data_IF_285666612637
#
_entry.id   IF_285666612637
#
_cell.length_a   1.000
_cell.length_b   1.000
_cell.length_c   1.000
_cell.angle_alpha   90.00
_cell.angle_beta   90.00
_cell.angle_gamma   90.00
#
_symmetry.space_group_name_H-M   'P 1'
#
loop_
_entity.id
_entity.type
_entity.pdbx_description
1 polymer ?
#
# COMPACT_ATOMS: atom_id res chain seq x y z
N UNK A 1 -24.52 -0.16 6.37
CA UNK A 1 -23.03 -0.22 6.60
C UNK A 1 -22.33 1.18 7.31
N UNK A 2 -21.37 0.42 7.82
CA UNK A 2 -20.50 1.60 8.64
C UNK A 2 -19.37 1.67 8.75
N UNK A 3 -18.66 2.87 8.27
CA UNK A 3 -17.43 3.26 7.86
C UNK A 3 -16.83 3.66 9.22
N UNK A 4 -15.12 2.92 9.54
CA UNK A 4 -14.78 3.78 10.43
C UNK A 4 -13.54 3.69 10.10
N UNK A 5 -12.81 5.21 10.17
CA UNK A 5 -11.46 5.43 9.98
C UNK A 5 -10.65 5.96 11.16
N UNK A 6 -9.78 4.92 11.64
CA UNK A 6 -8.85 5.58 12.67
C UNK A 6 -7.56 6.57 11.83
N UNK A 7 -7.53 7.60 12.56
CA UNK A 7 -6.48 8.69 11.85
C UNK A 7 -5.57 7.75 12.16
N UNK A 8 -5.21 7.04 13.45
CA UNK A 8 -3.83 6.74 13.77
C UNK A 8 -3.11 5.44 12.62
N UNK A 9 -2.14 5.43 12.48
CA UNK A 9 -0.75 5.81 12.72
C UNK A 9 -0.64 6.95 11.74
N UNK A 10 -1.42 7.78 10.87
CA UNK A 10 -0.93 8.99 10.58
C UNK A 10 -0.24 10.10 10.89
N UNK A 11 0.82 10.74 11.03
CA UNK A 11 1.74 12.20 11.55
C UNK A 11 0.45 12.83 12.20
N UNK A 12 0.78 13.40 13.50
CA UNK A 12 1.65 13.64 14.26
C UNK A 12 2.37 12.52 14.91
N UNK A 13 2.28 11.30 15.20
CA UNK A 13 2.54 10.26 15.43
C UNK A 13 2.55 10.11 17.15
N UNK A 14 1.20 10.97 17.52
CA UNK A 14 1.01 11.36 18.76
C UNK A 14 0.50 9.31 19.78
N UNK A 15 1.38 9.12 20.94
CA UNK A 15 0.93 8.15 21.34
C UNK A 15 -0.19 8.12 22.29
N UNK A 16 -1.02 7.74 22.35
CA UNK A 16 -2.03 6.95 23.47
C UNK A 16 -1.13 7.25 24.47
N UNK A 17 -1.97 7.96 25.89
CA UNK A 17 -1.21 7.69 26.97
C UNK A 17 -0.58 6.37 27.37
N UNK A 18 -1.88 5.60 27.33
CA UNK A 18 -1.49 3.91 27.90
C UNK A 18 -0.82 3.40 27.00
N UNK A 19 -0.07 3.85 26.18
CA UNK A 19 0.94 3.55 25.15
C UNK A 19 2.34 4.01 25.21
N UNK A 20 2.47 5.02 26.04
CA UNK A 20 3.95 6.27 26.69
C UNK A 20 4.93 5.31 26.51
N UNK A 21 5.00 3.94 27.12
CA UNK A 21 6.01 3.15 27.62
C UNK A 21 6.54 2.54 26.22
N UNK A 22 5.45 2.08 25.66
CA UNK A 22 5.48 0.76 24.26
C UNK A 22 6.25 1.09 23.70
N UNK A 23 7.64 -0.25 23.67
CA UNK A 23 8.31 0.06 22.91
C UNK A 23 10.25 0.92 23.41
N UNK A 24 9.73 0.81 24.60
CA UNK A 24 10.93 1.53 25.41
C UNK A 24 12.17 0.46 25.59
N UNK A 25 13.02 1.06 25.47
CA UNK A 25 14.35 -0.28 25.43
C UNK A 25 14.35 -1.37 24.10
N UNK A 26 13.26 -1.09 23.03
CA UNK A 26 13.12 -1.82 22.30
C UNK A 26 13.75 -1.58 21.09
N UNK A 27 14.73 -2.22 20.46
CA UNK A 27 15.20 -1.76 19.32
C UNK A 27 15.50 -1.91 18.22
N UNK A 28 14.57 -0.89 17.12
CA UNK A 28 14.12 -0.81 15.41
C UNK A 28 15.73 -0.57 14.68
N UNK A 29 15.51 -1.88 14.08
CA UNK A 29 16.43 -2.05 12.75
C UNK A 29 16.17 -0.59 11.91
N UNK A 30 17.25 -0.14 11.44
CA UNK A 30 16.75 0.31 10.04
C UNK A 30 16.76 -0.16 8.62
N UNK A 31 16.09 0.38 7.84
CA UNK A 31 16.04 -0.78 6.77
C UNK A 31 17.36 -0.77 5.83
N UNK A 32 17.48 -1.73 5.36
CA UNK A 32 18.79 -1.84 5.15
C UNK A 32 19.43 -1.11 3.90
N UNK A 33 18.34 -0.25 3.49
CA UNK A 33 18.22 1.18 2.42
C UNK A 33 18.35 2.35 2.69
N UNK A 34 18.92 1.78 4.21
CA UNK A 34 18.52 3.56 4.61
C UNK A 34 19.34 4.37 4.26
N UNK A 35 20.53 4.18 4.69
CA UNK A 35 22.37 4.73 4.10
C UNK A 35 22.60 5.00 2.78
N UNK A 36 21.48 4.32 1.96
CA UNK A 36 21.58 4.47 0.49
C UNK A 36 22.08 5.76 -0.13
N UNK A 37 23.24 5.97 -0.71
CA UNK A 37 23.53 7.34 -1.59
C UNK A 37 23.03 7.58 -2.53
N UNK A 38 21.40 8.62 -2.56
CA UNK A 38 20.87 8.40 -3.62
C UNK A 38 21.62 10.17 -4.38
N UNK A 39 22.29 10.38 -4.14
CA UNK A 39 22.91 11.42 -4.75
C UNK A 39 24.01 11.50 -5.99
N UNK A 40 23.26 11.26 -6.77
CA UNK A 40 24.14 11.24 -8.20
C UNK A 40 23.22 9.66 -8.88
N UNK A 41 22.09 9.18 -8.39
CA UNK A 41 20.92 8.33 -9.05
C UNK A 41 21.54 7.12 -9.24
N UNK A 42 22.73 6.05 -8.78
CA UNK A 42 22.70 5.06 -9.31
C UNK A 42 21.52 3.86 -8.71
N UNK A 43 20.69 3.57 -9.63
CA UNK A 43 19.70 2.27 -8.95
C UNK A 43 18.79 3.17 -9.56
N UNK A 44 18.66 4.19 -9.40
CA UNK A 44 17.02 5.20 -8.49
C UNK A 44 16.87 6.23 -10.09
N UNK A 45 16.04 6.37 -10.35
CA UNK A 45 15.68 8.05 -11.27
C UNK A 45 15.95 9.37 -10.31
N UNK A 46 15.69 10.49 -10.88
CA UNK A 46 15.92 11.55 -10.65
C UNK A 46 14.71 11.99 -10.05
N UNK A 47 13.46 11.33 -10.72
CA UNK A 47 12.29 11.48 -9.58
C UNK A 47 11.78 11.07 -8.75
N UNK A 48 12.33 9.36 -8.40
CA UNK A 48 12.50 9.20 -7.02
C UNK A 48 13.39 9.68 -6.06
N UNK A 49 14.51 9.60 -6.28
CA UNK A 49 15.05 10.33 -5.08
C UNK A 49 15.15 11.85 -5.19
N UNK A 50 13.84 12.55 -5.75
CA UNK A 50 13.23 14.03 -5.35
C UNK A 50 12.36 13.56 -4.48
N UNK A 51 11.72 12.35 -4.43
CA UNK A 51 10.41 12.22 -3.73
C UNK A 51 10.63 13.25 -2.38
N UNK A 52 9.82 14.32 -1.83
CA UNK A 52 9.99 14.98 -0.88
C UNK A 52 9.43 13.75 0.04
N UNK A 53 9.77 13.84 1.79
CA UNK A 53 10.05 13.24 2.58
C UNK A 53 11.23 12.41 3.14
N UNK A 54 12.04 12.88 2.72
CA UNK A 54 13.74 12.70 2.99
C UNK A 54 14.35 12.81 4.59
N UNK A 55 14.41 11.69 5.32
CA UNK A 55 15.14 11.95 7.01
C UNK A 55 16.17 13.13 7.00
N UNK A 56 17.29 12.81 6.31
CA UNK A 56 18.11 13.01 6.13
C UNK A 56 18.13 14.80 5.95
N UNK A 57 17.38 15.09 5.02
CA UNK A 57 17.58 16.32 4.05
C UNK A 57 16.31 17.23 4.34
N UNK A 58 15.10 16.71 4.55
CA UNK A 58 13.59 17.38 5.10
C UNK A 58 13.42 17.46 6.42
N UNK A 59 13.88 18.81 7.32
CA UNK A 59 13.43 18.74 8.51
C UNK A 59 11.81 18.78 8.21
N UNK A 60 11.49 18.03 9.64
CA UNK A 60 10.31 18.01 9.82
C UNK A 60 9.69 19.12 9.72
N UNK A 61 8.48 19.35 9.52
CA UNK A 61 8.01 21.26 9.49
C UNK A 61 8.10 21.03 10.92
N UNK A 62 8.62 22.04 11.80
CA UNK A 62 9.34 22.18 12.82
C UNK A 62 9.00 22.24 14.35
N UNK A 63 8.59 21.05 14.21
CA UNK A 63 8.02 20.18 15.26
C UNK A 63 8.39 19.19 15.96
N UNK A 64 9.08 18.43 15.36
CA UNK A 64 9.52 16.87 15.89
C UNK A 64 11.26 16.12 15.96
N UNK A 65 11.87 16.66 16.93
CA UNK A 65 13.59 15.88 16.21
C UNK A 65 13.48 14.39 16.70
N UNK A 66 12.69 13.56 16.35
CA UNK A 66 12.96 12.26 16.47
C UNK A 66 13.85 11.55 15.62
N UNK A 67 14.93 10.68 16.32
CA UNK A 67 15.07 9.64 15.19
C UNK A 67 14.27 8.90 14.57
N UNK A 68 15.04 8.25 13.68
CA UNK A 68 14.11 7.62 12.85
C UNK A 68 13.21 5.81 13.67
N UNK A 69 14.46 5.63 14.88
CA UNK A 69 14.01 4.59 15.33
C UNK A 69 12.54 4.77 16.50
N UNK A 70 12.84 6.25 16.69
CA UNK A 70 11.66 6.99 17.64
C UNK A 70 10.25 6.90 16.93
N UNK A 71 10.65 7.47 15.71
CA UNK A 71 9.58 7.50 14.70
C UNK A 71 8.51 6.45 14.07
N UNK A 72 9.92 5.56 13.94
CA UNK A 72 8.99 3.82 13.68
C UNK A 72 8.42 3.47 15.00
N UNK A 73 9.12 3.50 16.77
CA UNK A 73 8.30 3.31 17.70
C UNK A 73 7.14 3.77 17.69
N UNK A 74 6.70 5.26 17.51
CA UNK A 74 5.30 6.01 17.48
C UNK A 74 4.41 5.58 16.62
N UNK A 75 5.36 5.28 15.54
CA UNK A 75 4.33 4.29 13.98
C UNK A 75 3.64 3.50 14.63
N UNK A 76 4.36 2.34 15.09
CA UNK A 76 3.96 0.70 15.48
C UNK A 76 2.87 1.45 16.72
N UNK A 77 3.14 2.09 17.50
CA UNK A 77 2.42 2.47 18.50
C UNK A 77 1.00 3.08 18.51
N UNK A 78 0.43 3.77 17.58
CA UNK A 78 -0.15 3.93 16.69
C UNK A 78 -1.16 3.21 16.25
N UNK A 79 0.05 2.00 15.47
CA UNK A 79 -0.62 0.76 15.06
C UNK A 79 -1.30 -0.06 16.12
N UNK A 80 -1.09 -0.20 17.05
CA UNK A 80 -1.52 -0.66 18.27
C UNK A 80 -2.44 0.28 19.10
N UNK A 81 -2.69 1.23 18.60
CA UNK A 81 -4.12 2.34 19.24
C UNK A 81 -5.18 1.99 18.58
N UNK A 82 -5.20 1.55 17.06
CA UNK A 82 -6.14 0.78 16.37
C UNK A 82 -6.41 -0.17 16.40
N UNK A 83 -5.55 -1.33 17.05
CA UNK A 83 -5.94 -2.51 17.20
C UNK A 83 -6.69 -2.82 18.44
N UNK A 84 -6.09 -2.02 19.43
CA UNK A 84 -7.32 -1.79 20.34
C UNK A 84 -8.54 -1.22 20.12
N UNK A 85 -8.55 -0.53 19.37
CA UNK A 85 -9.90 0.43 19.17
C UNK A 85 -11.13 -0.81 18.39
N UNK A 86 -10.08 -1.18 17.39
CA UNK A 86 -10.89 -2.68 16.38
C UNK A 86 -11.06 -3.90 16.91
N UNK A 87 -10.51 -4.07 18.33
CA UNK A 87 -10.85 -5.05 19.26
C UNK A 87 -12.09 -4.81 20.11
N UNK A 88 -12.57 -3.29 20.60
CA UNK A 88 -13.72 -2.53 21.22
C UNK A 88 -14.71 -2.81 20.23
N UNK A 89 -14.48 -2.81 19.46
CA UNK A 89 -15.97 -2.98 18.11
C UNK A 89 -16.23 -3.84 18.18
N UNK A 90 -15.45 -5.21 17.50
CA UNK A 90 -15.50 -6.44 17.53
C UNK A 90 -15.85 -6.73 19.01
N UNK A 91 -15.48 -6.35 20.36
CA UNK A 91 -16.04 -6.72 21.75
C UNK A 91 -17.94 -6.50 21.61
N UNK A 92 -17.92 -5.33 21.26
CA UNK A 92 -19.30 -4.63 21.11
C UNK A 92 -19.99 -5.44 20.31
N UNK A 93 -20.31 -6.00 19.49
CA UNK A 93 -20.36 -6.72 17.99
C UNK A 93 -20.70 -7.97 19.15
N UNK A 94 -19.88 -8.61 19.91
CA UNK A 94 -19.83 -9.99 20.09
C UNK A 94 -21.29 -9.50 21.53
N UNK A 95 -20.74 -8.50 22.65
CA UNK A 95 -21.91 -8.75 23.15
C UNK A 95 -23.44 -8.31 22.96
N UNK A 96 -23.54 -7.55 21.58
CA UNK A 96 -24.74 -7.38 21.32
C UNK A 96 -25.63 -8.83 20.30
N UNK A 97 -24.26 -9.65 20.47
CA UNK A 97 -24.56 -11.22 19.49
C UNK A 97 -24.94 -11.23 18.13
N UNK A 98 -24.49 -9.84 17.89
CA UNK A 98 -24.72 -9.74 16.07
C UNK A 98 -23.03 -9.84 15.40
N UNK A 99 -21.55 -10.11 16.26
CA UNK A 99 -20.74 -10.47 15.76
C UNK A 99 -20.78 -11.34 14.41
N UNK A 100 -21.14 -12.39 14.29
CA UNK A 100 -21.42 -14.00 13.38
C UNK A 100 -22.55 -13.59 12.13
N UNK A 101 -23.23 -12.68 12.06
CA UNK A 101 -24.19 -11.64 11.25
C UNK A 101 -23.04 -10.93 10.91
N UNK A 102 -22.41 -9.94 11.43
CA UNK A 102 -21.94 -9.01 10.56
C UNK A 102 -20.18 -8.94 10.17
N UNK A 103 -20.42 -8.63 8.49
CA UNK A 103 -19.18 -8.95 7.81
C UNK A 103 -18.39 -7.40 8.29
N UNK A 104 -16.97 -7.92 8.63
CA UNK A 104 -15.93 -7.06 8.78
C UNK A 104 -14.93 -7.15 7.94
N UNK A 105 -14.37 -5.72 7.53
CA UNK A 105 -13.66 -5.31 6.36
C UNK A 105 -12.60 -4.75 7.03
N UNK A 106 -11.31 -4.76 7.34
CA UNK A 106 -10.15 -4.28 7.75
C UNK A 106 -9.39 -4.20 6.72
N UNK A 107 -8.85 -2.66 6.12
CA UNK A 107 -7.57 -2.27 5.26
C UNK A 107 -7.16 -1.45 5.90
N UNK A 108 -6.09 -0.64 5.27
CA UNK A 108 -5.61 1.10 4.77
C UNK A 108 -5.60 1.70 3.60
N UNK A 109 -5.86 2.49 3.20
CA UNK A 109 -5.83 3.38 1.89
C UNK A 109 -4.10 3.53 1.39
N UNK A 110 -3.26 3.63 2.35
CA UNK A 110 -1.63 3.27 1.69
C UNK A 110 -0.70 2.56 2.52
N UNK A 111 0.31 2.38 2.28
CA UNK A 111 1.22 2.11 3.00
C UNK A 111 2.04 3.36 3.70
N UNK A 112 3.25 3.24 4.27
CA UNK A 112 3.90 4.04 4.42
C UNK A 112 5.48 3.88 4.46
N UNK A 113 6.29 4.53 3.90
CA UNK A 113 7.61 4.06 4.30
C UNK A 113 8.40 4.67 5.57
N UNK A 114 8.97 4.07 6.09
CA UNK A 114 9.58 4.06 7.59
C UNK A 114 11.21 4.03 7.69
N UNK A 115 11.92 4.46 6.29
CA UNK A 115 13.10 4.71 6.12
C UNK A 115 13.72 3.78 4.78
N UNK A 116 12.88 3.50 4.18
CA UNK A 116 13.59 2.82 3.03
C UNK A 116 13.89 4.03 1.53
N UNK A 117 14.91 3.72 1.49
CA UNK A 117 16.19 4.60 1.02
C UNK A 117 15.83 6.64 1.50
N UNK A 118 15.87 6.26 3.14
CA UNK A 118 16.12 7.01 3.53
C UNK A 118 14.55 7.90 3.73
N UNK A 119 13.53 7.59 3.03
CA UNK A 119 12.26 8.21 2.65
C UNK A 119 10.85 7.50 4.26
N UNK A 120 10.38 8.67 4.28
CA UNK A 120 9.02 8.61 4.50
C UNK A 120 7.90 9.42 4.19
N UNK A 121 6.63 8.52 4.37
CA UNK A 121 5.23 9.12 3.72
C UNK A 121 5.10 7.94 2.72
N UNK A 122 3.87 8.42 1.40
CA UNK A 122 3.06 7.25 0.93
C UNK A 122 3.04 7.50 -0.75
N UNK A 123 3.97 8.37 -1.68
CA UNK A 123 3.98 9.27 -2.28
C UNK A 123 4.10 8.84 -3.52
N UNK A 124 4.91 7.46 -3.65
CA UNK A 124 5.73 6.30 -4.48
C UNK A 124 5.00 5.20 -5.20
N UNK A 125 5.18 4.43 -5.88
CA UNK A 125 4.59 3.24 -6.23
C UNK A 125 5.35 1.76 -5.89
N UNK A 126 6.26 2.34 -5.06
CA UNK A 126 6.83 1.12 -4.17
C UNK A 126 6.13 0.63 -3.15
N UNK A 127 6.19 -0.97 -3.06
CA UNK A 127 5.68 -1.50 -2.28
C UNK A 127 5.49 -1.09 -0.59
N UNK A 128 6.11 -0.63 0.02
CA UNK A 128 6.07 -0.17 1.33
C UNK A 128 4.81 1.29 1.34
N UNK A 129 4.49 1.11 0.25
CA UNK A 129 3.45 2.68 -0.29
C UNK A 129 2.43 2.23 -0.51
N UNK A 130 2.38 1.22 -1.17
CA UNK A 130 1.26 0.72 -2.00
C UNK A 130 0.34 -0.38 -2.06
N UNK A 131 1.16 -1.91 -0.85
CA UNK A 131 1.24 -2.70 -0.46
C UNK A 131 0.46 -2.60 1.02
N UNK A 132 -1.17 -2.81 1.22
CA UNK A 132 -1.42 -2.36 2.40
C UNK A 132 -2.58 -3.83 2.82
N UNK A 133 -2.45 -3.95 4.28
CA UNK A 133 -3.16 -4.92 4.74
C UNK A 133 -4.95 -4.99 4.39
N UNK A 134 -5.44 -6.09 4.32
CA UNK A 134 -6.44 -6.48 3.59
C UNK A 134 -6.97 -7.88 4.09
N UNK A 135 -8.06 -7.37 5.46
CA UNK A 135 -8.82 -8.50 6.14
C UNK A 135 -10.15 -8.63 5.75
N UNK A 136 -10.76 -9.82 6.03
CA UNK A 136 -12.57 -10.02 5.78
C UNK A 136 -12.99 -11.02 6.79
N UNK A 137 -13.63 -10.87 8.07
CA UNK A 137 -14.48 -11.83 8.28
C UNK A 137 -15.70 -11.69 8.38
N UNK A 138 -16.14 -13.06 7.92
CA UNK A 138 -17.49 -13.08 7.21
C UNK A 138 -17.84 -14.52 7.90
N UNK A 139 -18.29 -15.04 8.85
CA UNK A 139 -17.96 -16.81 9.43
C UNK A 139 -19.66 -17.09 8.34
N UNK A 140 -20.45 -16.77 7.94
CA UNK A 140 -21.17 -17.28 7.08
C UNK A 140 -20.87 -17.58 5.32
N UNK A 141 -19.64 -16.96 5.20
CA UNK A 141 -19.50 -17.20 4.03
C UNK A 141 -17.58 -17.62 3.99
N UNK A 142 -16.78 -17.08 4.78
CA UNK A 142 -15.40 -17.40 4.55
C UNK A 142 -14.85 -18.49 5.81
N UNK A 143 -14.29 -19.42 5.06
CA UNK A 143 -13.96 -20.26 6.47
C UNK A 143 -12.61 -19.49 7.43
N UNK A 144 -12.87 -19.66 8.23
CA UNK A 144 -12.05 -19.15 9.69
C UNK A 144 -10.25 -19.22 9.21
N UNK A 145 -9.04 -18.62 9.33
CA UNK A 145 -7.68 -18.72 8.95
C UNK A 145 -7.15 -19.05 7.28
N UNK A 146 -8.24 -18.81 6.17
CA UNK A 146 -7.87 -18.86 5.06
C UNK A 146 -6.81 -17.26 4.44
N UNK A 147 -6.26 -18.02 3.26
CA UNK A 147 -5.14 -16.78 3.18
C UNK A 147 -5.82 -17.07 1.68
N UNK A 148 -5.59 -15.87 0.95
CA UNK A 148 -5.71 -15.43 -0.65
C UNK A 148 -4.90 -14.68 -1.26
N UNK A 149 -3.77 -15.17 -1.91
CA UNK A 149 -2.77 -14.43 -2.41
C UNK A 149 -2.96 -14.02 -4.02
N UNK A 150 -4.12 -13.57 -3.99
CA UNK A 150 -4.71 -13.14 -5.57
C UNK A 150 -4.66 -11.64 -5.38
N UNK A 151 -4.30 -10.61 -6.10
CA UNK A 151 -4.11 -9.38 -5.72
C UNK A 151 -5.86 -8.74 -6.07
N UNK A 152 -6.03 -8.11 -4.94
CA UNK A 152 -6.66 -7.26 -4.32
C UNK A 152 -6.63 -5.69 -4.12
N UNK A 153 -7.68 -5.03 -5.10
CA UNK A 153 -7.17 -3.59 -4.95
C UNK A 153 -8.10 -2.78 -3.85
N UNK A 154 -7.81 -1.81 -3.49
CA UNK A 154 -9.28 -0.73 -2.52
C UNK A 154 -10.30 -0.39 -3.11
N UNK A 155 -10.31 -0.12 -4.89
CA UNK A 155 -11.89 -0.55 -5.75
C UNK A 155 -12.43 -1.53 -5.57
N UNK A 156 -12.04 -2.56 -5.03
CA UNK A 156 -12.58 -3.91 -5.13
C UNK A 156 -13.87 -4.38 -4.14
N UNK A 157 -13.28 -2.66 -2.47
CA UNK A 157 -13.94 -2.61 -1.64
C UNK A 157 -15.65 -2.51 -2.04
N UNK A 158 -15.94 -1.34 -2.36
CA UNK A 158 -17.10 -1.15 -3.10
C UNK A 158 -18.24 -2.19 -3.57
N UNK A 159 -17.63 -3.28 -4.62
CA UNK A 159 -18.23 -4.30 -5.48
C UNK A 159 -18.86 -5.17 -4.68
N UNK A 160 -17.65 -5.56 -3.81
CA UNK A 160 -17.67 -6.55 -2.31
C UNK A 160 -18.78 -6.38 -1.65
N UNK A 161 -18.97 -4.84 -1.09
CA UNK A 161 -19.83 -5.02 0.23
C UNK A 161 -21.49 -4.41 -0.46
N UNK A 162 -21.01 -4.24 -1.61
CA UNK A 162 -22.85 -4.00 -2.50
C UNK A 162 -23.49 -5.60 -2.77
N UNK A 163 -22.57 -6.53 -2.81
CA UNK A 163 -22.67 -8.35 -3.47
C UNK A 163 -22.75 -8.89 -1.98
N UNK A 164 -21.98 -8.48 -1.04
CA UNK A 164 -22.19 -8.69 0.32
C UNK A 164 -23.63 -8.14 0.66
N UNK A 165 -24.53 -7.31 0.78
CA UNK A 165 -25.60 -6.59 1.00
C UNK A 165 -26.58 -7.23 -0.37
N UNK A 166 -26.17 -7.81 -1.12
CA UNK A 166 -27.41 -8.31 -2.35
C UNK A 166 -28.06 -7.05 -3.22
N UNK A 167 -27.37 -5.91 -3.36
CA UNK A 167 -27.21 -5.07 -3.95
C UNK A 167 -27.17 -4.85 -5.02
N UNK A 168 -27.30 -5.06 -6.49
CA UNK A 168 -26.75 -4.74 -7.69
C UNK A 168 -26.19 -3.25 -7.77
N UNK A 169 -24.72 -3.58 -8.11
CA UNK A 169 -24.19 -2.36 -8.40
C UNK A 169 -24.19 -1.92 -10.04
N UNK A 170 -23.68 -0.75 -10.17
CA UNK A 170 -23.41 -0.01 -11.41
C UNK A 170 -22.92 -1.06 -12.48
N UNK A 171 -23.42 -0.94 -14.03
CA UNK A 171 -22.64 -1.71 -14.81
C UNK A 171 -21.34 -1.55 -14.79
N UNK A 172 -20.74 -0.28 -14.26
CA UNK A 172 -19.84 0.27 -14.98
C UNK A 172 -19.05 0.65 -13.20
N UNK A 173 -18.10 -0.35 -13.35
CA UNK A 173 -17.07 0.15 -11.73
C UNK A 173 -15.87 -1.09 -12.17
N UNK A 174 -14.62 -0.16 -11.74
CA UNK A 174 -13.74 -0.41 -12.06
C UNK A 174 -12.90 -1.55 -11.43
N UNK A 175 -13.78 -2.00 -9.96
CA UNK A 175 -13.28 -3.20 -8.84
C UNK A 175 -14.02 -4.15 -8.99
N UNK A 176 -13.00 -5.60 -9.02
CA UNK A 176 -14.19 -6.90 -8.39
C UNK A 176 -14.44 -6.94 -7.56
N UNK A 177 -15.74 -7.77 -6.92
CA UNK A 177 -16.34 -7.90 -6.11
C UNK A 177 -15.04 -9.59 -5.34
N UNK A 178 -14.79 -9.43 -4.63
CA UNK A 178 -14.31 -10.19 -3.60
C UNK A 178 -14.70 -11.43 -3.21
N UNK A 179 -16.05 -11.22 -2.88
CA UNK A 179 -16.70 -12.24 -2.80
C UNK A 179 -16.91 -14.26 -3.46
N UNK A 180 -16.47 -13.94 -5.03
CA UNK A 180 -16.21 -15.40 -5.20
C UNK A 180 -14.62 -15.93 -4.77
N UNK A 181 -13.92 -14.69 -4.17
CA UNK A 181 -12.53 -15.55 -3.73
C UNK A 181 -12.66 -16.29 -2.21
N UNK A 182 -13.86 -15.04 -1.75
CA UNK A 182 -13.99 -15.27 -0.17
C UNK A 182 -14.30 -17.04 0.13
N UNK A 183 -15.24 -17.50 -1.21
CA UNK A 183 -15.85 -18.88 -1.09
C UNK A 183 -14.72 -20.12 -1.15
N UNK A 184 -13.79 -19.72 -1.47
CA UNK A 184 -12.49 -20.57 -1.40
C UNK A 184 -12.62 -20.90 -3.14
N UNK A 185 -13.21 -20.53 -3.88
CA UNK A 185 -13.46 -20.40 -5.50
C UNK A 185 -11.94 -20.75 -5.79
N UNK A 186 -11.28 -21.60 -7.06
CA UNK A 186 -10.27 -21.04 -8.08
C UNK A 186 -11.31 -20.47 -9.06
N UNK A 187 -10.65 -19.01 -8.52
CA UNK A 187 -10.87 -17.98 -9.50
C UNK A 187 -9.94 -17.56 -10.61
N UNK A 188 -9.83 -18.05 -11.75
CA UNK A 188 -8.97 -18.89 -12.90
C UNK A 188 -9.01 -17.27 -13.57
N UNK A 189 -10.18 -16.61 -14.01
CA UNK A 189 -10.49 -15.36 -14.77
C UNK A 189 -10.48 -13.98 -13.56
N UNK A 190 -9.26 -14.21 -12.88
CA UNK A 190 -8.42 -13.22 -11.86
C UNK A 190 -7.35 -11.86 -12.43
N UNK A 191 -7.69 -10.66 -11.63
CA UNK A 191 -7.02 -9.89 -12.37
C UNK A 191 -5.51 -10.58 -12.48
N UNK A 192 -4.52 -9.93 -13.50
CA UNK A 192 -3.30 -10.43 -13.05
C UNK A 192 -2.35 -9.38 -13.09
N UNK A 193 -2.98 -7.86 -13.26
CA UNK A 193 -2.18 -6.81 -13.29
C UNK A 193 -3.09 -5.48 -13.19
N UNK A 194 -2.68 -4.38 -12.48
CA UNK A 194 -3.81 -3.15 -12.20
C UNK A 194 -2.28 -2.01 -12.63
N UNK A 195 -3.49 -1.01 -12.73
CA UNK A 195 -2.67 0.68 -12.90
C UNK A 195 -2.44 1.42 -11.83
N UNK A 196 -1.42 1.97 -11.26
CA UNK A 196 -1.30 3.15 -10.23
C UNK A 196 -1.40 4.10 -11.23
N UNK A 197 -1.81 5.15 -10.69
CA UNK A 197 -1.71 6.69 -10.92
C UNK A 197 -1.52 7.80 -9.66
N UNK A 198 -0.27 8.85 -10.29
CA UNK A 198 -0.32 10.09 -8.93
C UNK A 198 -0.03 11.35 -9.30
N UNK A 199 -0.81 12.19 -8.88
CA UNK A 199 -0.98 13.23 -10.14
C UNK A 199 -0.74 14.47 -9.07
N UNK A 200 -0.07 14.84 -7.87
CA UNK A 200 0.10 15.78 -6.98
C UNK A 200 1.91 15.75 -6.73
N UNK A 201 2.34 16.74 -7.99
CA UNK A 201 3.60 17.36 -7.98
C UNK A 201 4.28 17.97 -6.83
N UNK A 202 3.25 18.08 -5.64
CA UNK A 202 3.82 19.14 -4.42
C UNK A 202 4.35 18.04 -3.37
N UNK A 203 4.42 16.78 -3.16
CA UNK A 203 5.30 15.80 -3.03
C UNK A 203 5.93 14.69 -3.30
N UNK A 204 5.48 14.53 -4.42
CA UNK A 204 6.74 13.54 -5.48
C UNK A 204 6.13 13.60 -7.13
N UNK A 205 6.94 13.16 -7.92
CA UNK A 205 6.77 13.02 -8.95
C UNK A 205 5.40 13.01 -9.79
N UNK A 206 4.88 13.30 -10.89
CA UNK A 206 3.76 12.58 -10.78
C UNK A 206 4.34 11.17 -11.86
N UNK A 207 3.70 10.56 -11.53
CA UNK A 207 3.94 8.96 -12.09
C UNK A 207 2.87 7.96 -12.32
N UNK A 208 2.92 7.04 -13.08
CA UNK A 208 1.88 5.87 -13.52
C UNK A 208 2.27 4.92 -13.61
N UNK A 209 2.14 3.39 -13.15
CA UNK A 209 2.51 2.51 -13.54
C UNK A 209 1.73 1.34 -13.73
N UNK A 210 2.55 -0.42 -14.28
CA UNK A 210 1.67 -1.44 -14.42
C UNK A 210 2.17 -2.06 -13.73
N UNK A 211 1.53 -2.62 -12.42
CA UNK A 211 1.69 -3.78 -11.16
C UNK A 211 1.08 -4.91 -11.44
N UNK A 212 2.24 -6.07 -11.98
CA UNK A 212 1.97 -7.14 -12.53
C UNK A 212 2.09 -8.43 -11.26
N UNK A 213 2.03 -9.70 -11.45
CA UNK A 213 2.65 -10.55 -10.33
C UNK A 213 3.77 -10.66 -10.10
N UNK A 214 4.32 -10.78 -11.43
CA UNK A 214 6.04 -10.62 -11.25
C UNK A 214 6.59 -9.16 -11.54
N UNK A 215 6.51 -8.64 -12.74
CA UNK A 215 6.53 -7.30 -12.91
C UNK A 215 6.09 -6.15 -12.42
N UNK A 216 7.17 -4.83 -12.65
CA UNK A 216 6.42 -3.24 -12.22
C UNK A 216 7.11 -2.57 -12.92
N UNK A 217 6.33 -1.52 -13.96
CA UNK A 217 6.96 -0.66 -14.49
C UNK A 217 6.66 0.80 -13.85
N UNK A 218 7.53 1.97 -13.59
CA UNK A 218 7.09 3.10 -12.84
C UNK A 218 7.28 4.02 -14.12
N UNK A 219 6.57 4.71 -14.43
CA UNK A 219 6.73 6.33 -15.51
C UNK A 219 6.76 7.53 -14.84
N UNK A 220 7.33 7.98 -14.42
CA UNK A 220 7.32 9.28 -14.54
C UNK A 220 7.52 10.07 -15.49
N UNK A 221 6.36 10.95 -16.31
CA UNK A 221 6.10 11.33 -17.29
C UNK A 221 6.57 12.83 -17.85
N UNK A 222 6.55 13.26 -16.51
CA UNK A 222 6.47 14.86 -16.38
C UNK A 222 8.41 15.30 -17.12
N UNK A 223 8.70 15.92 -18.58
CA UNK A 223 9.96 15.35 -18.88
C UNK A 223 10.86 16.40 -17.63
N UNK A 224 12.23 15.68 -17.99
CA UNK A 224 12.85 14.91 -18.59
C UNK A 224 11.57 13.12 -18.19
N UNK A 225 11.34 12.51 -19.46
CA UNK A 225 10.35 11.13 -18.91
C UNK A 225 11.76 10.13 -18.12
N UNK A 226 11.41 9.59 -17.28
CA UNK A 226 12.18 8.85 -16.10
C UNK A 226 11.42 7.46 -15.80
N UNK A 227 11.73 6.51 -15.80
CA UNK A 227 11.39 5.11 -15.93
C UNK A 227 11.97 4.00 -15.00
N UNK A 228 11.05 3.56 -13.93
CA UNK A 228 11.96 2.19 -13.45
C UNK A 228 11.15 0.82 -13.45
N UNK A 229 12.03 -0.09 -13.84
CA UNK A 229 11.95 -1.39 -13.80
C UNK A 229 11.92 -2.64 -13.10
N UNK A 230 11.43 -3.37 -12.20
CA UNK A 230 11.48 -4.41 -11.67
C UNK A 230 10.73 -5.75 -11.59
N UNK A 231 12.08 -6.40 -11.49
CA UNK A 231 11.26 -7.87 -10.89
C UNK A 231 11.15 -8.51 -9.70
N UNK A 232 9.71 -8.44 -9.51
CA UNK A 232 9.46 -8.73 -7.69
C UNK A 232 8.89 -9.65 -7.40
N UNK A 233 9.79 -10.66 -8.75
CA UNK A 233 10.20 -12.68 -8.20
C UNK A 233 11.50 -12.82 -7.19
N UNK A 234 12.45 -11.59 -8.50
CA UNK A 234 13.65 -11.80 -7.84
C UNK A 234 14.47 -10.99 -6.93
N UNK A 235 13.71 -9.80 -6.66
CA UNK A 235 13.74 -8.14 -5.99
C UNK A 235 12.55 -8.09 -5.45
N UNK A 236 12.15 -8.87 -4.87
CA UNK A 236 11.08 -7.92 -3.89
C UNK A 236 10.91 -6.76 -2.95
N UNK A 237 12.17 -6.62 -2.90
CA UNK A 237 12.82 -4.80 -2.48
C UNK A 237 12.65 -4.02 -3.02
N UNK A 238 12.80 -4.09 -4.76
CA UNK A 238 12.64 -3.12 -5.64
C UNK A 238 14.16 -2.25 -5.48
N UNK A 239 15.22 -3.19 -5.27
CA UNK A 239 16.43 -2.44 -5.31
C UNK A 239 17.32 -2.08 -6.37
N UNK A 240 16.81 -2.98 -7.45
CA UNK A 240 17.55 -2.84 -8.69
C UNK A 240 16.63 -2.20 -9.90
N UNK A 241 16.80 -1.41 -10.12
CA UNK A 241 16.16 -0.72 -11.66
C UNK A 241 17.02 -1.30 -12.85
N UNK A 242 15.86 -2.00 -13.41
CA UNK A 242 16.58 -3.33 -14.65
C UNK A 242 16.41 -2.11 -15.95
N UNK A 243 15.39 -1.20 -15.37
CA UNK A 243 15.32 -0.39 -16.79
C UNK A 243 16.49 0.41 -17.42
N UNK A 244 16.26 -0.24 -18.87
CA UNK A 244 17.50 0.19 -19.82
C UNK A 244 18.46 -1.06 -19.80
N UNK A 245 18.58 -2.11 -19.44
CA UNK A 245 18.77 -4.03 -19.25
C UNK A 245 18.14 -4.39 -20.90
N UNK A 246 19.07 -4.49 -21.64
CA UNK A 246 18.63 -4.94 -23.45
C UNK A 246 17.85 -6.35 -22.99
N UNK A 247 18.56 -6.78 -21.88
CA UNK A 247 17.89 -8.27 -21.65
C UNK A 247 16.29 -7.71 -21.15
N UNK A 248 15.59 -7.02 -21.15
CA UNK A 248 14.19 -6.93 -20.59
C UNK A 248 13.79 -5.89 -21.50
N UNK A 249 14.16 -5.58 -22.53
CA UNK A 249 13.41 -4.50 -23.66
C UNK A 249 12.06 -4.60 -24.18
N UNK A 250 11.75 -6.16 -24.70
CA UNK A 250 10.68 -6.72 -24.74
C UNK A 250 9.41 -6.48 -23.68
N UNK A 251 10.07 -6.89 -22.75
CA UNK A 251 8.89 -6.82 -21.31
C UNK A 251 8.30 -5.09 -21.16
N UNK A 252 9.75 -4.65 -20.80
CA UNK A 252 9.38 -3.04 -20.51
C UNK A 252 8.48 -2.38 -21.72
N UNK A 253 8.91 -3.17 -23.48
CA UNK A 253 8.09 -2.16 -24.43
C UNK A 253 6.41 -3.21 -24.45
N UNK A 254 6.04 -4.43 -23.92
CA UNK A 254 5.10 -4.58 -23.38
C UNK A 254 4.28 -4.29 -22.27
N UNK A 255 4.91 -3.58 -21.36
CA UNK A 255 4.74 -3.15 -19.72
C UNK A 255 4.32 -1.52 -20.39
N UNK A 256 4.69 -1.08 -20.98
CA UNK A 256 4.36 0.63 -21.52
C UNK A 256 3.20 0.85 -22.20
N UNK A 257 2.81 -0.28 -22.87
CA UNK A 257 1.61 -0.82 -23.86
C UNK A 257 0.51 -0.83 -23.13
N UNK A 258 0.39 -1.93 -21.78
CA UNK A 258 0.02 -2.09 -21.19
C UNK A 258 -0.62 -0.70 -20.10
N UNK A 259 0.14 -0.07 -19.60
CA UNK A 259 0.03 1.17 -18.88
C UNK A 259 -1.43 1.77 -19.91
N UNK A 260 -1.03 1.83 -21.07
CA UNK A 260 -2.06 2.49 -22.30
C UNK A 260 -3.20 1.67 -22.19
N UNK A 261 -3.12 0.90 -22.41
CA UNK A 261 -4.73 -0.42 -21.99
C UNK A 261 -5.19 -0.28 -21.13
N UNK A 262 -4.65 -0.25 -19.84
CA UNK A 262 -5.44 -0.26 -18.64
C UNK A 262 -6.30 1.55 -18.49
N UNK A 263 -5.25 2.52 -18.72
CA UNK A 263 -5.97 3.66 -18.82
C UNK A 263 -7.25 3.82 -19.77
N UNK A 264 -6.95 3.09 -20.81
CA UNK A 264 -8.11 3.36 -21.73
C UNK A 264 -9.24 2.31 -21.32
N UNK A 265 -8.69 1.27 -20.46
CA UNK A 265 -10.33 0.63 -19.59
C UNK A 265 -10.43 1.26 -18.49
N UNK A 266 -10.21 2.21 -18.02
CA UNK A 266 -10.58 2.97 -16.38
C UNK A 266 -10.91 4.36 -17.76
N UNK A 267 -10.98 5.13 -18.29
CA UNK A 267 -10.95 6.35 -18.64
C UNK A 267 -12.65 6.02 -19.15
#
# INVERSE_FOLDING_TARGET
CLFLWFLAPHAPFYRARRHADLYNGVPIPKPKTFDDDLRGYPGKPRAFSKGMSKFVTGGYGSDDPRSLEELVKDHYAGVVATDDNAGKIMGALQHMGALDETAILFSSDHGFFLGEWGLYNKMLMHEPSIRVPLALRYPRLIKPGSVCDKMALNLDIAPTMLELAGVKHPARIDGRSLVPLLEGNDVHDWRTDWLYEYYDERYAAKSRGVRTGKYKLIHYWEAPEEFEFYDLEADPGELNNLYGDPGHATTVSQLKSRILQLIAETA
#
